data_IF_675906287847
#
_entry.id   IF_675906287847
#
_cell.length_a   1.000
_cell.length_b   1.000
_cell.length_c   1.000
_cell.angle_alpha   90.00
_cell.angle_beta   90.00
_cell.angle_gamma   90.00
#
_symmetry.space_group_name_H-M   'P 1'
#
loop_
_entity.id
_entity.type
_entity.pdbx_description
1 polymer ?
#
# COMPACT_ATOMS: atom_id res chain seq x y z
N UNK A 1 -5.39 5.56 -3.59
CA UNK A 1 -6.57 6.44 -3.69
C UNK A 1 -6.22 8.13 -3.29
N UNK A 2 -6.78 8.96 -3.44
CA UNK A 2 -6.36 10.40 -3.68
C UNK A 2 -7.43 11.03 -2.58
N UNK A 3 -7.12 11.80 -1.88
CA UNK A 3 -7.71 12.69 -1.02
C UNK A 3 -8.79 13.57 -1.75
N UNK A 4 -10.15 13.65 -1.07
CA UNK A 4 -10.70 14.57 -1.35
C UNK A 4 -11.09 15.72 -1.27
N UNK A 5 -10.03 16.32 0.09
CA UNK A 5 -9.82 17.37 0.78
C UNK A 5 -8.45 17.90 0.03
N UNK A 6 -7.52 17.22 -0.08
CA UNK A 6 -6.21 18.25 -0.85
C UNK A 6 -6.12 16.65 -2.06
N UNK A 7 -5.90 17.48 -3.25
CA UNK A 7 -5.50 16.24 -4.37
C UNK A 7 -4.35 15.56 -4.53
N UNK A 8 -3.07 16.46 -3.08
CA UNK A 8 -1.88 16.45 -3.15
C UNK A 8 -1.24 15.02 -2.26
N UNK A 9 -2.90 14.63 -1.57
CA UNK A 9 -2.33 13.53 -0.64
C UNK A 9 -2.98 12.07 -1.57
N UNK A 10 -2.25 11.11 -1.34
CA UNK A 10 -2.66 9.94 -1.70
C UNK A 10 -2.47 8.50 -0.97
N UNK A 11 -3.21 7.89 -0.69
CA UNK A 11 -2.91 6.79 0.33
C UNK A 11 -2.72 5.12 -0.64
N UNK A 12 -2.11 4.88 -0.38
CA UNK A 12 -1.91 3.42 -1.07
C UNK A 12 -2.29 2.28 0.13
N UNK A 13 -3.53 1.62 -0.36
CA UNK A 13 -4.11 0.63 0.79
C UNK A 13 -3.33 -0.94 0.16
N UNK A 14 -2.66 -1.15 0.97
CA UNK A 14 -1.18 -2.65 0.76
C UNK A 14 -1.93 -3.54 1.77
N UNK A 15 -2.53 -4.64 1.52
CA UNK A 15 -2.82 -5.81 2.07
C UNK A 15 -2.30 -7.07 2.13
N UNK A 16 -1.91 -7.49 2.57
CA UNK A 16 -0.92 -8.85 2.24
C UNK A 16 -1.33 -10.09 3.54
N UNK A 17 -1.39 -11.54 3.34
CA UNK A 17 -1.62 -12.69 4.39
C UNK A 17 -0.56 -12.64 5.47
N UNK A 18 0.43 -11.82 5.69
CA UNK A 18 1.54 -12.42 6.13
C UNK A 18 2.67 -10.97 6.37
N UNK A 19 3.18 -10.89 6.87
CA UNK A 19 4.40 -9.45 7.26
C UNK A 19 5.51 -10.15 6.42
N UNK A 20 5.96 -11.42 6.02
CA UNK A 20 7.03 -12.02 4.99
C UNK A 20 6.14 -11.62 3.47
N UNK A 21 4.77 -11.45 2.72
CA UNK A 21 4.35 -10.87 2.02
C UNK A 21 4.79 -8.81 1.85
N UNK A 22 4.75 -8.53 2.76
CA UNK A 22 5.43 -6.95 3.28
C UNK A 22 7.00 -7.04 2.83
N UNK A 23 7.66 -7.51 3.13
CA UNK A 23 8.97 -7.92 2.93
C UNK A 23 9.30 -7.56 1.42
N UNK A 24 9.07 -8.77 1.00
CA UNK A 24 8.56 -9.32 -0.14
C UNK A 24 8.71 -8.32 -1.11
N UNK A 25 7.05 -7.87 -0.96
CA UNK A 25 6.79 -6.48 -1.86
C UNK A 25 7.81 -5.46 -1.73
N UNK A 26 8.60 -5.40 -0.73
CA UNK A 26 9.93 -4.33 -0.55
C UNK A 26 11.23 -4.51 -1.14
N UNK A 27 11.03 -5.68 -1.90
CA UNK A 27 12.01 -6.42 -2.55
C UNK A 27 12.52 -6.17 -3.82
N UNK A 28 10.98 -6.22 -4.58
CA UNK A 28 10.44 -6.40 -5.73
C UNK A 28 10.94 -5.00 -6.15
N UNK A 29 11.92 -5.48 -7.48
CA UNK A 29 12.00 -4.45 -8.26
C UNK A 29 11.11 -3.25 -8.88
N UNK A 30 9.76 -3.76 -9.05
CA UNK A 30 8.43 -2.82 -9.27
C UNK A 30 8.56 -1.64 -8.10
N UNK A 31 8.80 -2.37 -7.03
CA UNK A 31 8.85 -1.35 -5.45
C UNK A 31 9.47 -0.31 -5.85
N UNK A 32 11.22 -1.36 -6.06
CA UNK A 32 12.43 -0.66 -6.34
C UNK A 32 12.42 0.30 -6.61
N UNK A 33 11.95 0.28 -8.26
CA UNK A 33 11.80 1.52 -9.26
C UNK A 33 11.10 2.58 -8.92
N UNK A 34 9.58 2.12 -8.64
CA UNK A 34 8.73 2.93 -7.90
C UNK A 34 9.09 3.68 -6.82
N UNK A 35 9.64 3.44 -5.76
CA UNK A 35 10.27 4.05 -4.39
C UNK A 35 11.01 5.10 -4.77
N UNK A 36 12.70 4.83 -5.79
CA UNK A 36 13.33 6.06 -6.99
C UNK A 36 12.60 7.02 -7.62
N UNK A 37 11.97 6.64 -8.51
CA UNK A 37 10.77 7.38 -9.12
C UNK A 37 10.59 8.81 -8.57
N UNK A 38 9.51 8.39 -7.63
CA UNK A 38 8.83 9.29 -6.48
C UNK A 38 9.42 10.12 -6.17
N UNK A 39 10.93 9.85 -5.73
CA UNK A 39 11.22 10.35 -4.28
C UNK A 39 11.12 11.94 -4.55
N UNK A 40 12.03 12.30 -5.97
CA UNK A 40 11.60 13.98 -5.59
C UNK A 40 10.63 14.61 -5.92
N UNK A 41 9.56 13.45 -5.98
CA UNK A 41 8.38 14.24 -6.16
C UNK A 41 7.48 14.39 -4.69
N UNK A 42 8.10 13.92 -3.48
CA UNK A 42 7.45 13.87 -2.21
C UNK A 42 7.36 15.43 -1.54
N UNK A 43 6.65 15.87 -1.90
CA UNK A 43 6.80 17.24 -0.31
C UNK A 43 7.49 16.58 1.16
N UNK A 44 7.16 15.43 1.47
CA UNK A 44 7.68 15.31 2.76
C UNK A 44 7.48 13.70 2.92
N UNK A 45 8.87 12.85 3.30
CA UNK A 45 9.10 11.75 3.82
C UNK A 45 6.84 11.07 4.37
N UNK A 46 7.19 9.65 3.53
CA UNK A 46 6.23 9.17 2.98
C UNK A 46 5.60 8.59 4.85
N UNK A 47 4.34 8.22 4.85
CA UNK A 47 4.00 7.79 6.55
C UNK A 47 3.29 6.40 5.96
N UNK A 48 3.65 5.54 6.76
CA UNK A 48 2.88 4.06 6.65
C UNK A 48 2.35 3.69 8.19
N UNK A 49 1.31 3.23 7.90
CA UNK A 49 0.65 2.71 9.28
C UNK A 49 0.11 1.45 8.96
N UNK A 50 0.35 -0.08 10.49
CA UNK A 50 0.13 -1.32 10.03
C UNK A 50 -1.39 -1.51 10.75
N UNK A 51 -1.98 -2.47 10.02
CA UNK A 51 -3.33 -2.34 10.65
C UNK A 51 -3.49 -4.18 11.12
N UNK A 52 -4.16 -4.54 11.98
CA UNK A 52 -4.81 -6.11 11.61
C UNK A 52 -6.15 -5.91 10.70
N UNK A 53 -6.62 -6.96 10.21
CA UNK A 53 -7.76 -6.89 9.65
C UNK A 53 -8.62 -7.83 10.37
N UNK A 54 -9.71 -7.12 10.31
CA UNK A 54 -10.88 -7.02 11.44
C UNK A 54 -12.18 -7.76 10.71
N UNK A 55 -12.00 -7.47 9.50
CA UNK A 55 -12.96 -7.49 8.19
C UNK A 55 -12.67 -7.63 7.24
N UNK A 56 -13.00 -8.06 6.25
CA UNK A 56 -13.95 -9.52 6.50
C UNK A 56 -13.07 -10.33 6.82
N UNK A 57 -13.50 -11.06 7.72
CA UNK A 57 -12.96 -12.58 8.26
C UNK A 57 -12.19 -13.89 7.53
N UNK A 58 -13.46 -14.03 6.75
CA UNK A 58 -13.61 -14.95 5.75
C UNK A 58 -12.55 -14.32 4.66
N UNK A 59 -11.61 -14.72 3.98
CA UNK A 59 -10.34 -14.42 3.16
C UNK A 59 -10.94 -13.98 1.73
N UNK A 60 -11.80 -15.62 1.35
CA UNK A 60 -12.75 -15.62 0.21
C UNK A 60 -13.54 -14.08 -0.13
N UNK A 61 -14.45 -13.77 0.68
CA UNK A 61 -14.66 -12.33 0.86
C UNK A 61 -14.07 -10.88 0.07
N UNK A 62 -12.13 -11.24 0.14
CA UNK A 62 -11.75 -9.98 -0.31
C UNK A 62 -11.33 -10.44 -1.89
N UNK A 63 -11.78 -11.49 -2.63
CA UNK A 63 -12.25 -11.82 -4.24
C UNK A 63 -13.08 -11.22 -4.47
N UNK A 64 -12.52 -10.43 -5.42
CA UNK A 64 -13.76 -9.71 -6.51
C UNK A 64 -13.73 -10.40 -7.41
N UNK A 65 -14.97 -10.83 -7.67
CA UNK A 65 -15.83 -12.11 -8.94
C UNK A 65 -15.23 -11.45 -10.05
N UNK A 66 -14.42 -12.31 -10.69
CA UNK A 66 -14.39 -12.24 -11.65
C UNK A 66 -14.92 -12.05 -12.69
#
# INVERSE_FOLDING_TARGET
MQSKEDPNLFTFYEAYMTEEGIKAHKETEQYLTWRETVADWMAKPREGMTFEVVAPEDIDSWKTLK
#
